data_IF_836510388746
#
_entry.id   IF_836510388746
#
_cell.length_a   1.000
_cell.length_b   1.000
_cell.length_c   1.000
_cell.angle_alpha   90.00
_cell.angle_beta   90.00
_cell.angle_gamma   90.00
#
_symmetry.space_group_name_H-M   'P 1'
#
loop_
_entity.id
_entity.type
_entity.pdbx_description
1 polymer ?
#
# COMPACT_ATOMS: atom_id res chain seq x y z
N UNK A 1 13.80 22.92 -20.15
CA UNK A 1 14.12 23.08 -18.87
C UNK A 1 13.43 22.67 -17.65
N UNK A 2 14.53 22.18 -16.78
CA UNK A 2 13.45 21.62 -15.39
C UNK A 2 13.75 22.63 -14.15
N UNK A 3 12.52 22.77 -13.53
CA UNK A 3 12.70 23.41 -12.25
C UNK A 3 13.27 22.21 -11.24
N UNK A 4 14.12 23.08 -10.55
CA UNK A 4 14.79 22.13 -9.25
C UNK A 4 14.42 23.24 -8.28
N UNK A 5 13.46 23.03 -6.79
CA UNK A 5 13.42 23.58 -5.76
C UNK A 5 14.42 22.22 -4.51
N UNK A 6 15.02 22.97 -4.21
CA UNK A 6 15.88 22.43 -2.79
C UNK A 6 15.01 22.76 -1.56
N UNK A 7 14.89 21.72 -0.79
CA UNK A 7 13.89 21.66 0.47
C UNK A 7 15.07 21.59 1.39
N UNK A 8 15.15 22.48 2.67
CA UNK A 8 16.54 22.44 3.33
C UNK A 8 15.97 22.81 4.41
N UNK A 9 16.40 21.70 5.68
CA UNK A 9 15.83 21.90 7.09
C UNK A 9 16.62 21.67 7.91
N UNK A 10 17.38 22.89 8.22
CA UNK A 10 18.73 23.08 9.15
C UNK A 10 18.29 22.81 10.52
N UNK A 11 17.55 22.40 10.54
CA UNK A 11 17.01 22.46 12.52
C UNK A 11 17.19 20.70 12.15
N UNK A 12 17.04 19.77 11.73
CA UNK A 12 16.79 18.19 11.40
C UNK A 12 18.21 18.23 12.28
N UNK A 13 18.32 17.86 13.35
CA UNK A 13 19.48 17.48 13.59
C UNK A 13 19.89 15.76 13.81
N UNK A 14 18.53 15.22 13.83
CA UNK A 14 18.78 13.44 13.98
C UNK A 14 18.03 13.07 13.31
N UNK A 15 19.02 12.68 12.13
CA UNK A 15 17.95 12.05 10.97
C UNK A 15 17.96 10.20 10.97
N UNK A 16 17.88 9.99 12.23
CA UNK A 16 17.27 8.56 12.50
C UNK A 16 16.29 8.56 13.09
N UNK A 17 15.18 9.53 13.56
CA UNK A 17 14.06 9.67 14.18
C UNK A 17 13.21 9.42 12.80
N UNK A 18 12.10 7.97 12.96
CA UNK A 18 10.74 8.09 11.78
C UNK A 18 9.75 9.04 11.81
N UNK A 19 9.40 9.13 13.36
CA UNK A 19 8.35 10.08 13.43
C UNK A 19 8.41 11.52 12.76
N UNK A 20 9.43 12.04 12.96
CA UNK A 20 10.10 13.14 11.97
C UNK A 20 9.70 13.72 10.93
N UNK A 21 9.99 12.34 9.92
CA UNK A 21 10.37 12.22 8.75
C UNK A 21 9.03 12.15 7.89
N UNK A 22 8.42 11.31 8.97
CA UNK A 22 6.84 10.86 8.59
C UNK A 22 6.15 12.61 8.15
N UNK A 23 5.97 13.31 9.10
CA UNK A 23 5.11 14.66 8.95
C UNK A 23 5.82 15.42 7.88
N UNK A 24 7.70 15.76 7.84
CA UNK A 24 8.10 16.50 6.86
C UNK A 24 7.73 15.78 5.44
N UNK A 25 7.72 14.62 5.39
CA UNK A 25 7.20 14.19 4.01
C UNK A 25 5.93 14.41 3.80
N UNK A 26 4.88 13.88 4.90
CA UNK A 26 3.61 14.56 4.45
C UNK A 26 2.84 15.68 4.05
N UNK A 27 3.83 16.52 4.63
CA UNK A 27 3.47 18.58 4.70
C UNK A 27 3.81 18.37 2.83
N UNK A 28 5.45 18.11 2.39
CA UNK A 28 5.83 18.27 1.75
C UNK A 28 4.99 18.00 0.56
N UNK A 29 5.12 16.50 0.44
CA UNK A 29 3.71 15.97 -0.49
C UNK A 29 2.47 16.61 -0.60
N UNK A 30 1.91 16.79 0.33
CA UNK A 30 0.67 17.49 0.39
C UNK A 30 1.05 18.96 0.05
N UNK A 31 2.25 19.98 -0.07
CA UNK A 31 2.16 20.97 -0.59
C UNK A 31 2.48 20.96 -1.98
N UNK A 32 3.16 19.63 -2.59
CA UNK A 32 3.15 19.63 -3.96
C UNK A 32 1.74 19.34 -4.50
N UNK A 33 0.89 18.09 -3.93
CA UNK A 33 -0.21 17.48 -4.69
C UNK A 33 -1.76 18.87 -4.50
N UNK A 34 -1.19 20.27 -3.37
CA UNK A 34 -2.59 20.93 -3.70
C UNK A 34 -2.08 21.93 -4.42
N UNK A 35 -0.47 21.62 -5.29
CA UNK A 35 0.17 22.80 -6.42
C UNK A 35 -0.25 22.18 -7.93
N UNK A 36 -0.46 20.67 -7.87
CA UNK A 36 -0.68 19.82 -9.55
C UNK A 36 -2.00 20.32 -10.13
N UNK A 37 -1.60 20.68 -11.51
CA UNK A 37 -2.27 20.81 -12.39
C UNK A 37 -2.94 19.45 -12.84
N UNK A 38 -4.45 19.58 -13.17
CA UNK A 38 -5.09 18.19 -13.97
C UNK A 38 -4.71 17.36 -15.02
N UNK A 39 -3.94 16.50 -14.51
CA UNK A 39 -3.26 15.45 -15.39
C UNK A 39 -1.36 15.64 -15.18
N UNK A 40 -0.93 16.45 -14.18
CA UNK A 40 0.12 15.83 -13.29
C UNK A 40 0.18 14.74 -12.88
N UNK A 41 1.61 14.24 -12.72
CA UNK A 41 1.73 13.32 -11.90
C UNK A 41 2.84 13.53 -11.03
N UNK A 42 2.58 12.90 -9.45
CA UNK A 42 3.61 12.66 -8.65
C UNK A 42 4.23 12.02 -8.46
N UNK A 43 5.26 11.71 -8.94
CA UNK A 43 6.61 10.51 -8.54
C UNK A 43 7.82 10.92 -7.24
N UNK A 44 7.50 9.67 -6.46
CA UNK A 44 8.47 9.74 -5.37
C UNK A 44 9.70 9.34 -5.55
N UNK A 45 11.04 9.18 -5.65
CA UNK A 45 11.96 8.21 -5.54
C UNK A 45 12.74 7.98 -4.09
N UNK A 46 12.33 6.48 -3.85
CA UNK A 46 12.30 5.79 -2.20
C UNK A 46 13.70 5.04 -2.11
N UNK A 47 14.47 5.30 -3.36
CA UNK A 47 16.33 4.66 -3.72
C UNK A 47 16.97 5.20 -2.92
N UNK A 48 16.83 6.36 -2.47
CA UNK A 48 18.05 7.29 -1.79
C UNK A 48 17.06 7.45 -0.33
N UNK A 49 18.49 7.96 0.32
CA UNK A 49 17.78 8.39 1.92
C UNK A 49 17.83 7.30 3.07
N UNK A 50 17.98 8.01 4.20
CA UNK A 50 17.75 6.98 5.38
C UNK A 50 17.12 6.26 5.85
N UNK A 51 17.08 5.18 6.14
CA UNK A 51 16.19 4.10 6.30
C UNK A 51 14.87 4.59 6.99
N UNK A 52 15.03 5.59 7.97
CA UNK A 52 14.22 6.25 8.70
C UNK A 52 13.45 6.91 7.19
N UNK A 53 13.58 7.75 6.56
CA UNK A 53 13.28 8.40 5.35
C UNK A 53 12.70 7.44 4.56
N UNK A 54 12.78 6.47 3.71
CA UNK A 54 12.51 5.41 3.15
C UNK A 54 10.96 4.32 4.06
N UNK A 55 11.13 4.11 4.97
CA UNK A 55 10.01 4.06 5.88
C UNK A 55 9.01 4.92 5.94
N UNK A 56 9.22 6.21 6.04
CA UNK A 56 8.47 7.24 6.19
C UNK A 56 7.43 6.88 5.42
N UNK A 57 8.45 7.68 3.73
CA UNK A 57 7.90 7.98 2.76
C UNK A 57 6.67 6.36 1.98
N UNK A 58 7.26 4.91 2.54
CA UNK A 58 7.00 3.89 2.34
C UNK A 58 5.44 3.88 3.18
N UNK A 59 5.29 4.30 4.45
CA UNK A 59 4.06 4.35 5.02
C UNK A 59 2.79 5.42 3.83
N UNK A 60 3.47 6.85 3.98
CA UNK A 60 2.92 7.65 3.17
C UNK A 60 1.69 7.16 1.67
N UNK A 61 3.27 5.93 1.31
CA UNK A 61 2.36 5.46 -0.17
C UNK A 61 1.32 4.28 0.25
N UNK A 62 1.62 3.80 1.18
CA UNK A 62 0.44 2.74 1.58
C UNK A 62 -0.68 3.40 2.20
N UNK A 63 -0.53 4.22 2.95
CA UNK A 63 -2.01 5.06 3.61
C UNK A 63 -2.57 5.98 2.39
N UNK A 64 -2.09 6.11 1.79
CA UNK A 64 -2.90 6.31 0.17
C UNK A 64 -3.61 8.09 0.59
N UNK A 65 -3.16 8.60 1.55
CA UNK A 65 -3.88 9.82 1.91
C UNK A 65 -3.55 11.07 0.49
N UNK A 66 -1.94 11.24 -0.05
CA UNK A 66 -2.27 11.53 -1.04
C UNK A 66 -1.55 10.38 -2.37
N UNK A 67 -2.14 11.20 -3.87
CA UNK A 67 -1.36 10.24 -4.38
C UNK A 67 -0.57 10.47 -5.25
N UNK A 68 0.49 9.52 -5.47
CA UNK A 68 1.67 10.03 -5.77
C UNK A 68 1.99 8.43 -6.15
N UNK A 69 3.25 8.15 -7.39
CA UNK A 69 3.66 7.33 -7.55
C UNK A 69 5.32 6.97 -6.71
N UNK A 70 5.10 6.04 -5.94
CA UNK A 70 6.43 5.43 -5.61
C UNK A 70 7.26 5.09 -6.19
N UNK A 71 8.58 5.19 -6.30
CA UNK A 71 9.72 4.32 -7.41
C UNK A 71 10.65 3.94 -6.81
N UNK A 72 11.13 2.98 -6.94
CA UNK A 72 12.78 2.81 -6.59
C UNK A 72 13.55 1.92 -8.23
N UNK A 73 14.81 2.47 -7.68
CA UNK A 73 15.74 2.24 -9.00
C UNK A 73 16.32 0.98 -8.29
N UNK A 74 16.58 -0.23 -8.96
CA UNK A 74 17.09 -1.34 -8.63
C UNK A 74 18.62 -1.06 -8.95
N UNK A 75 19.72 -1.20 -7.89
CA UNK A 75 21.62 -1.49 -8.37
C UNK A 75 21.73 -2.45 -9.10
N UNK A 76 22.79 -1.76 -9.88
CA UNK A 76 23.89 -2.90 -11.02
C UNK A 76 23.82 -3.93 -10.43
N UNK A 77 24.34 -4.97 -11.00
CA UNK A 77 24.53 -6.22 -10.44
C UNK A 77 25.61 -6.37 -9.12
N UNK A 78 25.12 -7.29 -8.13
CA UNK A 78 25.64 -7.80 -6.68
C UNK A 78 27.21 -7.59 -6.62
N UNK A 79 27.80 -7.65 -7.69
CA UNK A 79 29.67 -8.01 -8.35
C UNK A 79 30.56 -6.63 -7.72
N UNK A 80 29.59 -5.53 -8.07
CA UNK A 80 30.45 -4.29 -8.13
C UNK A 80 30.95 -3.19 -6.84
N UNK A 81 30.47 -4.24 -5.75
CA UNK A 81 30.27 -3.25 -4.09
C UNK A 81 32.19 -3.52 -3.20
N UNK A 82 32.79 -3.99 -5.17
CA UNK A 82 34.47 -4.29 -3.82
C UNK A 82 35.26 -3.30 -4.79
N UNK A 83 35.03 -2.79 -5.69
CA UNK A 83 36.22 -1.68 -6.00
C UNK A 83 35.36 -0.14 -6.91
N UNK A 84 35.79 0.72 -6.24
CA UNK A 84 35.33 2.18 -6.72
C UNK A 84 34.96 2.66 -7.67
N UNK A 85 36.68 2.79 -8.20
CA UNK A 85 36.97 3.70 -9.36
C UNK A 85 36.68 1.77 -10.59
N UNK A 86 36.76 1.08 -10.26
CA UNK A 86 35.55 0.02 -11.69
C UNK A 86 34.58 0.13 -11.52
N UNK A 87 34.20 0.88 -10.71
CA UNK A 87 32.64 0.50 -10.49
C UNK A 87 32.01 1.61 -11.40
N UNK A 88 32.80 2.92 -10.95
CA UNK A 88 32.20 3.87 -11.75
C UNK A 88 32.52 3.77 -13.20
N UNK A 89 33.61 3.40 -13.28
CA UNK A 89 33.77 2.69 -15.13
C UNK A 89 33.09 2.40 -15.62
N UNK A 90 32.64 1.22 -14.72
CA UNK A 90 31.51 -0.04 -15.71
C UNK A 90 30.54 0.17 -15.28
N UNK A 91 30.02 1.28 -14.88
CA UNK A 91 28.46 1.93 -14.19
C UNK A 91 27.72 2.21 -15.47
N UNK A 92 26.90 0.89 -15.77
CA UNK A 92 25.90 0.90 -16.82
C UNK A 92 24.97 2.25 -16.87
N UNK A 93 24.74 2.87 -15.67
CA UNK A 93 24.01 3.91 -15.42
C UNK A 93 24.74 5.33 -16.41
N UNK A 94 25.98 5.14 -16.48
CA UNK A 94 26.74 6.43 -17.44
C UNK A 94 26.35 6.06 -18.98
N UNK A 95 26.02 4.86 -19.24
CA UNK A 95 25.86 4.76 -20.77
C UNK A 95 24.56 5.16 -20.90
N UNK A 96 24.41 6.04 -22.55
CA UNK A 96 23.64 6.22 -23.20
C UNK A 96 22.62 5.27 -23.07
N UNK A 97 22.91 3.77 -23.42
CA UNK A 97 21.83 2.58 -23.51
C UNK A 97 21.48 1.76 -22.60
N UNK A 98 21.56 2.71 -21.11
CA UNK A 98 21.70 1.84 -19.85
C UNK A 98 20.05 1.92 -19.68
N UNK A 99 20.00 0.11 -19.65
CA UNK A 99 18.28 -0.33 -19.38
C UNK A 99 17.87 0.94 -18.27
N UNK A 100 16.60 1.22 -18.07
CA UNK A 100 15.99 1.44 -17.01
C UNK A 100 15.14 0.71 -16.22
N UNK A 101 16.34 0.80 -15.11
CA UNK A 101 15.75 -0.15 -13.55
C UNK A 101 14.95 0.55 -12.98
N UNK A 102 14.33 1.38 -12.91
CA UNK A 102 13.29 2.47 -12.32
C UNK A 102 12.30 1.44 -12.49
N UNK A 103 11.48 0.60 -11.08
CA UNK A 103 10.21 0.19 -11.04
C UNK A 103 9.67 0.87 -9.65
N UNK A 104 8.07 0.53 -10.27
CA UNK A 104 7.31 1.12 -9.36
C UNK A 104 6.87 0.48 -7.83
N UNK A 105 7.17 1.14 -6.75
CA UNK A 105 7.36 0.14 -5.43
C UNK A 105 5.32 -0.17 -5.31
N UNK A 106 4.95 -1.15 -5.04
CA UNK A 106 3.55 -1.84 -5.05
C UNK A 106 3.56 -1.99 -3.42
N UNK A 107 3.18 -1.47 -2.42
CA UNK A 107 2.86 -2.21 -1.23
C UNK A 107 2.25 -2.76 -0.92
N UNK A 108 1.51 -4.13 -2.17
CA UNK A 108 0.46 -4.63 -2.12
C UNK A 108 0.26 -5.43 -0.91
N UNK A 109 1.58 -6.33 -0.45
CA UNK A 109 1.25 -6.91 0.70
C UNK A 109 1.20 -5.94 1.87
N UNK A 110 1.62 -5.14 2.55
CA UNK A 110 1.70 -4.58 3.24
C UNK A 110 0.23 -3.53 3.19
N UNK A 111 -0.37 -3.58 2.13
CA UNK A 111 -1.92 -2.51 2.10
C UNK A 111 -2.59 -4.50 2.53
N UNK A 112 -2.41 -5.31 2.24
CA UNK A 112 -3.21 -6.56 2.35
C UNK A 112 -3.06 -6.94 3.68
N UNK A 113 -1.79 -6.66 4.53
CA UNK A 113 -1.89 -7.12 5.53
C UNK A 113 -2.93 -6.36 6.73
N UNK A 114 -2.95 -5.02 6.39
CA UNK A 114 -3.39 -3.88 6.74
C UNK A 114 -5.18 -3.82 7.36
N UNK A 115 -5.29 -4.48 5.89
CA UNK A 115 -7.11 -4.21 5.28
C UNK A 115 -7.09 -5.94 6.35
N UNK A 116 -6.81 -6.69 5.45
CA UNK A 116 -6.83 -8.25 6.65
C UNK A 116 -7.18 -8.06 8.35
N UNK A 117 -6.29 -7.26 8.75
CA UNK A 117 -6.19 -7.05 10.54
C UNK A 117 -7.64 -5.76 10.81
N UNK A 118 -7.77 -5.28 9.83
CA UNK A 118 -9.02 -4.25 9.88
C UNK A 118 -10.29 -4.98 9.92
N UNK A 119 -10.45 -6.14 8.86
CA UNK A 119 -11.05 -7.24 8.56
C UNK A 119 -11.56 -7.90 10.16
N UNK A 120 -10.59 -7.95 10.29
CA UNK A 120 -10.76 -9.15 12.09
C UNK A 120 -11.14 -7.97 13.49
N UNK A 121 -10.60 -7.05 13.30
CA UNK A 121 -10.81 -5.76 14.08
C UNK A 121 -12.82 -5.49 13.70
N UNK A 122 -13.05 -5.45 12.81
CA UNK A 122 -14.32 -5.48 12.49
C UNK A 122 -15.55 -6.70 12.93
N UNK A 123 -14.77 -7.94 12.69
CA UNK A 123 -15.43 -8.66 13.07
C UNK A 123 -15.84 -8.85 14.23
N UNK A 124 -14.76 -8.78 15.26
CA UNK A 124 -14.65 -8.55 16.90
C UNK A 124 -15.43 -7.91 17.31
N UNK A 125 -15.82 -6.86 16.65
CA UNK A 125 -16.82 -5.45 16.74
C UNK A 125 -18.18 -6.20 16.71
N UNK A 126 -18.64 -7.25 15.88
CA UNK A 126 -19.81 -7.76 15.27
C UNK A 126 -20.33 -6.65 13.97
N UNK A 127 -19.64 -5.46 13.44
CA UNK A 127 -19.62 -4.76 12.29
C UNK A 127 -19.00 -5.41 11.19
N UNK A 128 -19.95 -6.69 10.69
CA UNK A 128 -20.18 -7.29 9.40
C UNK A 128 -20.02 -6.49 7.82
N UNK A 129 -21.19 -5.47 8.18
CA UNK A 129 -21.20 -4.57 6.80
C UNK A 129 -19.85 -4.14 6.99
N UNK A 130 -18.85 -3.35 7.30
CA UNK A 130 -17.62 -2.79 7.08
C UNK A 130 -16.53 -3.81 6.82
N UNK A 131 -16.51 -5.19 7.74
CA UNK A 131 -16.04 -6.35 6.94
C UNK A 131 -16.25 -6.78 5.54
N UNK A 132 -17.43 -7.10 5.00
CA UNK A 132 -17.70 -7.16 4.14
C UNK A 132 -17.58 -6.40 3.04
N UNK A 133 -17.47 -5.15 3.01
CA UNK A 133 -17.42 -4.22 2.31
C UNK A 133 -15.74 -4.27 1.78
N UNK A 134 -15.03 -3.98 2.96
CA UNK A 134 -13.65 -4.07 2.81
C UNK A 134 -12.90 -5.41 2.19
N UNK A 135 -13.78 -6.49 2.55
CA UNK A 135 -13.65 -8.03 2.26
C UNK A 135 -13.59 -7.94 0.41
N UNK A 136 -14.79 -7.12 -0.06
CA UNK A 136 -14.75 -6.88 -1.75
C UNK A 136 -13.40 -6.65 -2.52
N UNK A 137 -12.81 -5.79 -1.88
CA UNK A 137 -11.44 -4.92 -1.73
C UNK A 137 -10.43 -5.62 -2.33
N UNK A 138 -10.42 -6.99 -1.63
CA UNK A 138 -9.84 -7.99 -1.23
C UNK A 138 -9.91 -9.86 -1.74
N UNK A 139 -10.83 -9.31 -2.51
CA UNK A 139 -11.77 -10.89 -3.16
C UNK A 139 -10.64 -11.46 -3.59
N UNK A 140 -9.58 -11.30 -4.69
CA UNK A 140 -8.86 -12.24 -4.89
C UNK A 140 -7.84 -12.43 -4.39
N UNK A 141 -7.57 -11.98 -2.88
CA UNK A 141 -6.36 -12.36 -2.41
C UNK A 141 -6.45 -13.25 -1.10
N UNK A 142 -8.18 -13.27 -0.55
CA UNK A 142 -8.53 -14.14 0.71
C UNK A 142 -9.50 -15.43 -0.13
N UNK A 143 -9.42 -16.45 0.62
CA UNK A 143 -9.78 -17.28 0.42
C UNK A 143 -11.16 -17.36 0.14
N UNK A 144 -12.24 -17.99 -0.80
CA UNK A 144 -13.10 -18.62 -1.07
C UNK A 144 -14.32 -18.31 -0.03
N UNK A 145 -13.60 -18.98 0.57
CA UNK A 145 -14.51 -19.36 2.12
C UNK A 145 -14.79 -18.04 2.95
N UNK A 146 -13.41 -17.46 3.52
CA UNK A 146 -13.43 -16.47 3.82
C UNK A 146 -14.18 -14.93 3.36
N UNK A 147 -14.68 -15.13 2.11
CA UNK A 147 -15.13 -14.17 1.24
C UNK A 147 -16.82 -14.78 2.17
N UNK A 148 -17.36 -16.12 1.39
CA UNK A 148 -18.66 -16.23 1.79
C UNK A 148 -18.76 -16.17 2.88
N UNK A 149 -17.73 -16.37 4.10
CA UNK A 149 -18.48 -16.30 5.34
C UNK A 149 -18.78 -14.93 5.74
N UNK A 150 -18.00 -13.59 5.20
CA UNK A 150 -18.27 -12.26 5.53
C UNK A 150 -19.56 -12.13 5.05
N UNK A 151 -19.60 -12.97 3.39
CA UNK A 151 -21.11 -12.21 2.68
C UNK A 151 -22.27 -12.96 3.84
N UNK A 152 -22.33 -13.94 3.61
CA UNK A 152 -23.05 -14.83 5.19
C UNK A 152 -23.12 -13.91 6.30
N UNK A 153 -22.37 -13.33 7.05
CA UNK A 153 -22.49 -12.74 7.89
C UNK A 153 -23.29 -11.41 8.00
N UNK A 154 -22.73 -10.84 6.96
CA UNK A 154 -23.71 -9.64 6.37
C UNK A 154 -24.76 -9.64 6.20
N UNK A 155 -25.28 -10.43 5.33
CA UNK A 155 -26.42 -10.65 4.95
C UNK A 155 -27.42 -11.33 6.03
N UNK A 156 -26.90 -12.39 6.70
CA UNK A 156 -27.71 -12.80 8.42
C UNK A 156 -28.32 -10.82 9.01
N UNK A 157 -27.46 -10.06 9.52
CA UNK A 157 -27.50 -9.11 9.86
C UNK A 157 -28.59 -8.10 9.18
N UNK A 158 -28.91 -8.16 7.46
CA UNK A 158 -29.51 -7.44 6.83
C UNK A 158 -30.67 -8.52 6.76
N UNK A 159 -31.01 -9.79 7.65
CA UNK A 159 -32.20 -10.64 7.05
C UNK A 159 -32.42 -11.31 6.00
N UNK A 160 -31.33 -10.76 5.34
CA UNK A 160 -31.55 -11.17 3.57
C UNK A 160 -31.10 -13.07 3.12
N UNK A 161 -31.92 -13.77 3.56
CA UNK A 161 -32.43 -14.92 3.12
C UNK A 161 -32.03 -15.21 2.24
N UNK A 162 -32.60 -14.90 0.91
CA UNK A 162 -32.21 -15.29 -0.36
C UNK A 162 -30.70 -15.47 -0.86
N UNK A 163 -29.53 -13.90 -0.34
CA UNK A 163 -28.69 -13.88 -0.80
C UNK A 163 -27.98 -15.08 0.02
N UNK A 164 -28.22 -15.21 1.17
CA UNK A 164 -27.70 -16.13 2.43
C UNK A 164 -28.04 -18.11 1.05
N UNK A 165 -29.05 -18.25 0.94
CA UNK A 165 -29.49 -19.20 0.29
C UNK A 165 -28.50 -19.44 -1.33
N UNK A 166 -28.12 -18.92 -1.68
CA UNK A 166 -27.50 -18.67 -3.56
C UNK A 166 -26.13 -19.13 -2.53
N UNK A 167 -25.41 -18.50 -1.76
CA UNK A 167 -24.08 -18.80 -1.14
C UNK A 167 -23.82 -19.80 -0.93
N UNK A 168 -25.38 -20.32 -0.11
CA UNK A 168 -25.17 -21.64 0.72
C UNK A 168 -25.06 -22.81 -0.02
N UNK A 169 -26.06 -22.75 -1.36
CA UNK A 169 -26.77 -23.56 -1.88
C UNK A 169 -25.35 -24.43 -3.07
N UNK A 170 -24.35 -23.14 -3.46
CA UNK A 170 -23.22 -23.88 -3.76
C UNK A 170 -21.86 -24.31 -3.37
N UNK A 171 -21.40 -24.01 -1.93
CA UNK A 171 -20.93 -24.29 -0.74
C UNK A 171 -21.24 -25.48 0.20
N UNK A 172 -20.36 -26.34 0.56
CA UNK A 172 -20.94 -27.05 1.95
C UNK A 172 -21.00 -26.17 3.10
N UNK A 173 -21.51 -25.33 3.63
CA UNK A 173 -21.43 -24.26 4.83
C UNK A 173 -22.62 -25.37 5.53
N UNK A 174 -22.66 -25.69 6.98
CA UNK A 174 -23.16 -26.21 8.05
C UNK A 174 -24.01 -24.78 8.15
N UNK A 175 -24.99 -24.22 7.72
CA UNK A 175 -25.87 -22.62 8.29
C UNK A 175 -26.85 -23.84 9.08
N UNK A 176 -27.03 -23.66 10.32
CA UNK A 176 -27.74 -23.75 11.17
C UNK A 176 -29.04 -23.09 10.54
N UNK A 177 -30.50 -23.80 9.96
CA UNK A 177 -30.97 -22.81 9.63
C UNK A 177 -31.78 -22.42 10.72
N UNK A 178 -32.20 -20.98 10.88
CA UNK A 178 -33.01 -19.80 11.65
C UNK A 178 -34.04 -20.78 11.78
N UNK A 179 -34.88 -21.79 12.73
CA UNK A 179 -36.37 -22.23 12.53
C UNK A 179 -36.92 -20.99 13.25
N UNK A 180 -38.24 -20.60 12.06
CA UNK A 180 -38.72 -20.00 11.89
C UNK A 180 -39.44 -19.43 12.88
N UNK A 181 -39.15 -18.74 14.39
CA UNK A 181 -39.75 -18.47 15.29
C UNK A 181 -41.03 -18.37 15.21
N UNK A 182 -42.12 -19.07 14.79
CA UNK A 182 -43.64 -18.49 14.71
C UNK A 182 -44.10 -17.94 15.86
#
# INVERSE_FOLDING_TARGET
TFDIKVIENEELIDVQKYDVYYEIFRQEIKNISDNLSSGDELIVNMASGTPAMKSALLILATLSEYKFIPIQVNSPQKKMNSDVELNWELNQDNLPDSENRCEEVKCMNLIKLLKIDLIKKFIRKYDYSAAFELGKELKDDISVDAYNMLGIANNRLKLNYKEISKITSNNKYDIYPIKDAG
#
